data_IF_951233610199
#
_entry.id   IF_951233610199
#
_cell.length_a   1.000
_cell.length_b   1.000
_cell.length_c   1.000
_cell.angle_alpha   90.00
_cell.angle_beta   90.00
_cell.angle_gamma   90.00
#
_symmetry.space_group_name_H-M   'P 1'
#
loop_
_entity.id
_entity.type
_entity.pdbx_description
1 polymer ?
#
# COMPACT_ATOMS: atom_id res chain seq x y z
N UNK A 1 -19.91 -32.09 -8.45
CA UNK A 1 -18.83 -33.01 -8.04
C UNK A 1 -18.11 -33.79 -9.40
N UNK A 2 -17.09 -34.08 -9.48
CA UNK A 2 -16.60 -34.45 -10.70
C UNK A 2 -16.53 -35.94 -10.22
N UNK A 3 -16.75 -37.49 -11.29
CA UNK A 3 -16.44 -38.48 -10.76
C UNK A 3 -15.11 -39.15 -10.54
N UNK A 4 -14.92 -40.47 -10.38
CA UNK A 4 -13.78 -40.62 -10.41
C UNK A 4 -12.71 -40.93 -11.65
N UNK A 5 -13.41 -41.65 -12.43
CA UNK A 5 -13.36 -41.64 -14.00
C UNK A 5 -12.82 -40.29 -14.63
N UNK A 6 -13.36 -39.28 -14.59
CA UNK A 6 -13.27 -37.81 -14.73
C UNK A 6 -11.48 -37.46 -14.42
N UNK A 7 -11.50 -37.63 -12.94
CA UNK A 7 -10.22 -36.97 -11.90
C UNK A 7 -8.90 -38.21 -12.59
N UNK A 8 -9.78 -39.37 -12.96
CA UNK A 8 -8.07 -39.79 -13.77
C UNK A 8 -7.83 -39.57 -15.03
N UNK A 9 -8.81 -38.81 -15.85
CA UNK A 9 -8.44 -38.53 -16.87
C UNK A 9 -7.30 -37.13 -17.07
N UNK A 10 -8.49 -36.50 -15.82
CA UNK A 10 -8.01 -34.95 -15.78
C UNK A 10 -7.82 -34.80 -14.34
N UNK A 11 -6.38 -34.49 -13.96
CA UNK A 11 -5.62 -34.73 -12.30
C UNK A 11 -6.32 -33.11 -12.00
N UNK A 12 -6.72 -32.94 -10.37
CA UNK A 12 -6.66 -31.80 -9.79
C UNK A 12 -5.70 -30.88 -10.12
N UNK A 13 -5.97 -29.82 -10.69
CA UNK A 13 -4.68 -28.98 -10.72
C UNK A 13 -4.81 -27.90 -9.65
N UNK A 14 -3.79 -27.19 -9.27
CA UNK A 14 -3.47 -26.35 -8.36
C UNK A 14 -4.25 -24.90 -8.61
N UNK A 15 -4.57 -24.22 -7.37
CA UNK A 15 -4.95 -22.69 -8.76
C UNK A 15 -3.88 -22.23 -8.34
N UNK A 16 -3.30 -21.26 -9.43
CA UNK A 16 -1.84 -20.49 -8.89
C UNK A 16 -2.10 -19.51 -8.37
N UNK A 17 -1.19 -19.26 -7.34
CA UNK A 17 -1.16 -18.30 -6.53
C UNK A 17 -0.75 -16.66 -7.53
N UNK A 18 -1.98 -15.68 -6.96
CA UNK A 18 -1.70 -13.97 -7.42
C UNK A 18 -0.88 -13.56 -6.75
N UNK A 19 -0.13 -12.79 -7.22
CA UNK A 19 0.90 -11.43 -6.15
C UNK A 19 -0.48 -10.74 -5.97
N UNK A 20 -0.26 -10.39 -4.63
CA UNK A 20 -0.92 -9.61 -4.10
C UNK A 20 -0.67 -7.82 -4.57
N UNK A 21 0.48 -7.91 -4.87
CA UNK A 21 1.28 -6.35 -4.82
C UNK A 21 2.14 -6.69 -6.10
N UNK A 22 1.52 -6.67 -7.61
CA UNK A 22 2.09 -6.21 -8.87
C UNK A 22 2.66 -5.38 -9.18
N UNK A 23 2.82 -4.42 -8.08
CA UNK A 23 3.63 -2.89 -8.62
C UNK A 23 4.87 -2.80 -7.89
N UNK A 24 4.89 -3.61 -6.91
CA UNK A 24 5.94 -4.02 -6.53
C UNK A 24 7.64 -4.53 -7.43
N UNK A 25 6.65 -5.62 -8.47
CA UNK A 25 7.37 -6.66 -8.64
C UNK A 25 8.60 -7.34 -8.11
N UNK A 26 8.32 -7.98 -7.07
CA UNK A 26 9.17 -8.86 -6.58
C UNK A 26 10.42 -8.38 -5.74
N UNK A 27 9.86 -6.63 -5.68
CA UNK A 27 10.84 -5.80 -4.39
C UNK A 27 9.99 -5.65 -3.03
N UNK A 28 10.81 -5.68 -2.18
CA UNK A 28 9.88 -5.19 -0.90
C UNK A 28 9.41 -3.93 -0.39
N UNK A 29 10.27 -2.85 -1.50
CA UNK A 29 9.41 -1.19 -1.69
C UNK A 29 10.03 -0.97 -3.31
N UNK A 30 9.82 -0.04 -3.43
CA UNK A 30 9.48 0.54 -4.76
C UNK A 30 9.66 2.14 -4.41
N UNK A 31 10.45 3.01 -5.24
CA UNK A 31 10.13 4.46 -5.18
C UNK A 31 9.33 4.90 -6.19
N UNK A 32 8.32 5.89 -6.24
CA UNK A 32 7.76 6.72 -6.75
C UNK A 32 7.64 8.13 -6.84
N UNK A 33 6.85 9.06 -7.65
CA UNK A 33 6.36 9.99 -7.33
C UNK A 33 4.65 10.31 -7.52
N UNK A 34 4.65 11.04 -6.28
CA UNK A 34 3.40 11.52 -6.45
C UNK A 34 2.62 11.98 -7.36
N UNK A 35 1.87 11.70 -8.02
CA UNK A 35 0.98 12.46 -9.36
C UNK A 35 -0.39 13.21 -8.47
N UNK A 36 -0.97 12.73 -7.82
CA UNK A 36 -1.94 13.41 -6.55
C UNK A 36 -2.30 12.77 -5.30
N UNK A 37 -2.69 14.07 -4.43
CA UNK A 37 -2.97 13.43 -2.65
C UNK A 37 -4.15 14.09 -2.43
N UNK A 38 -5.01 13.33 -1.74
CA UNK A 38 -6.21 13.34 -1.64
C UNK A 38 -6.89 12.67 -0.62
N UNK A 39 -8.21 12.74 -0.43
CA UNK A 39 -8.62 11.83 0.25
C UNK A 39 -9.66 11.12 0.15
N UNK A 40 -10.04 9.82 0.94
CA UNK A 40 -11.04 8.90 0.51
C UNK A 40 -11.72 8.62 1.30
N UNK A 41 -13.12 8.28 1.35
CA UNK A 41 -13.99 7.60 2.19
C UNK A 41 -13.80 6.22 1.94
N UNK A 42 -13.74 5.06 3.35
CA UNK A 42 -13.84 4.09 3.19
C UNK A 42 -15.61 3.20 3.42
N UNK A 43 -15.05 2.24 3.05
CA UNK A 43 -16.30 1.29 2.44
C UNK A 43 -17.19 1.21 4.13
N UNK A 44 -18.49 0.86 3.71
CA UNK A 44 -19.87 0.88 4.90
C UNK A 44 -18.87 -0.41 5.39
N UNK A 45 -18.83 -0.60 7.03
CA UNK A 45 -19.70 0.26 7.85
C UNK A 45 -19.30 1.37 8.07
N UNK A 46 -17.79 1.73 8.02
CA UNK A 46 -16.40 3.01 8.48
C UNK A 46 -16.99 4.15 7.76
N UNK A 47 -16.63 4.98 8.51
CA UNK A 47 -16.77 6.13 8.21
C UNK A 47 -15.62 7.37 8.48
N UNK A 48 -14.94 7.96 7.60
CA UNK A 48 -13.59 8.50 7.47
C UNK A 48 -13.06 9.34 6.01
N UNK A 49 -12.05 10.00 6.70
CA UNK A 49 -11.70 10.89 5.47
C UNK A 49 -10.07 10.16 5.85
N UNK A 50 -10.05 9.16 4.61
CA UNK A 50 -8.26 8.27 4.70
C UNK A 50 -7.55 9.19 3.70
N UNK A 51 -6.61 9.46 3.89
CA UNK A 51 -5.61 10.40 2.98
C UNK A 51 -4.70 9.08 2.45
N UNK A 52 -4.60 9.01 1.33
CA UNK A 52 -4.28 8.61 0.04
C UNK A 52 -3.41 9.27 -1.26
N UNK A 53 -2.52 8.48 -1.78
CA UNK A 53 -1.69 9.30 -2.72
C UNK A 53 -1.72 8.06 -3.83
N UNK A 54 -1.88 8.76 -5.08
CA UNK A 54 -1.54 8.24 -6.03
C UNK A 54 -0.37 8.37 -6.88
N UNK A 55 0.67 7.46 -6.88
CA UNK A 55 2.11 7.36 -6.75
C UNK A 55 2.10 6.65 -8.52
N UNK A 56 3.41 7.36 -8.86
CA UNK A 56 3.83 6.88 -10.21
C UNK A 56 5.35 5.82 -9.89
N UNK A 57 5.28 4.80 -9.77
CA UNK A 57 6.19 3.74 -9.34
C UNK A 57 7.55 3.77 -10.61
N UNK A 58 8.68 3.56 -10.01
CA UNK A 58 9.64 3.45 -11.06
C UNK A 58 9.66 2.19 -11.82
N UNK A 59 8.96 1.19 -11.67
CA UNK A 59 8.58 0.32 -12.61
C UNK A 59 7.30 0.65 -13.71
N UNK A 60 6.75 1.82 -13.86
CA UNK A 60 5.64 2.72 -14.54
C UNK A 60 4.74 2.40 -14.44
N UNK A 61 3.93 1.83 -13.19
CA UNK A 61 2.65 1.48 -12.99
C UNK A 61 2.00 2.57 -11.83
N UNK A 62 1.19 3.04 -11.77
CA UNK A 62 0.23 4.39 -11.27
C UNK A 62 -0.67 3.04 -10.56
N UNK A 63 -0.35 3.19 -8.99
CA UNK A 63 -0.83 2.60 -7.80
C UNK A 63 -1.06 3.79 -6.73
N UNK A 64 -2.54 3.03 -6.21
CA UNK A 64 -2.86 4.59 -5.10
C UNK A 64 -2.42 3.36 -3.60
N UNK A 65 -1.69 4.37 -2.91
CA UNK A 65 -1.18 3.90 -1.76
C UNK A 65 -1.65 4.96 -0.58
N UNK A 66 -1.42 3.97 0.65
CA UNK A 66 -2.38 4.67 1.96
C UNK A 66 -1.16 5.79 2.37
N UNK A 67 -1.14 7.06 2.96
CA UNK A 67 -0.30 7.50 3.64
C UNK A 67 -0.73 7.55 5.18
N UNK A 68 0.30 6.89 5.95
CA UNK A 68 -0.11 6.33 7.60
C UNK A 68 0.18 7.72 8.54
N UNK A 69 -0.18 6.95 9.44
CA UNK A 69 -0.32 8.10 10.85
C UNK A 69 -0.98 9.47 10.42
N UNK A 70 -1.04 10.42 11.20
CA UNK A 70 -1.30 11.59 11.33
C UNK A 70 -0.79 12.67 11.14
N UNK A 71 -1.40 13.44 10.08
CA UNK A 71 -0.58 14.19 9.19
C UNK A 71 0.17 13.80 8.37
N UNK A 72 0.60 14.68 6.93
CA UNK A 72 1.49 14.96 6.21
C UNK A 72 2.27 15.85 5.81
N UNK A 73 3.27 15.68 4.83
CA UNK A 73 4.05 16.78 3.88
C UNK A 73 3.39 16.84 2.77
N UNK A 74 3.05 15.27 2.33
CA UNK A 74 3.05 15.21 0.39
C UNK A 74 2.05 16.09 -0.11
N UNK A 75 2.52 16.26 -1.19
CA UNK A 75 1.70 17.07 -2.04
C UNK A 75 2.53 16.74 -3.54
N UNK A 76 1.51 16.56 -4.82
CA UNK A 76 1.78 16.45 -6.13
C UNK A 76 3.68 16.58 -6.61
N UNK A 77 3.97 16.07 -6.88
CA UNK A 77 5.19 15.58 -7.48
C UNK A 77 6.40 14.95 -6.09
N UNK A 78 5.84 14.84 -5.32
CA UNK A 78 6.70 14.35 -3.54
C UNK A 78 7.34 13.26 -4.04
N UNK A 79 8.80 12.96 -4.12
CA UNK A 79 9.08 11.25 -4.24
C UNK A 79 9.00 10.92 -2.77
N UNK A 80 8.57 9.27 -3.17
CA UNK A 80 7.92 8.59 -1.60
C UNK A 80 8.56 7.57 -2.17
N UNK A 81 8.76 6.04 -1.04
CA UNK A 81 8.50 5.01 -1.34
C UNK A 81 7.59 4.28 -0.55
N UNK A 82 6.76 3.50 -1.16
CA UNK A 82 6.32 2.44 -1.09
C UNK A 82 6.20 0.90 -0.63
N UNK A 83 5.48 0.71 0.11
CA UNK A 83 5.71 -1.10 0.40
C UNK A 83 4.25 -1.57 0.63
N UNK A 84 4.73 -2.99 0.07
CA UNK A 84 2.98 -3.64 0.17
C UNK A 84 2.41 -3.49 1.45
N UNK A 85 1.14 -3.76 1.50
CA UNK A 85 0.30 -3.77 2.64
C UNK A 85 -1.31 -3.22 2.26
N UNK A 86 -2.39 -4.28 2.13
CA UNK A 86 -3.85 -3.82 1.45
C UNK A 86 -4.16 -2.75 3.01
N UNK A 87 -4.58 -1.94 2.52
CA UNK A 87 -5.88 -1.19 3.46
C UNK A 87 -7.59 -1.78 3.35
N UNK A 88 -8.07 -2.71 4.16
CA UNK A 88 -8.91 -3.54 4.38
C UNK A 88 -10.08 -2.13 3.58
N UNK A 89 -10.38 -1.30 4.54
CA UNK A 89 -11.59 -0.21 4.43
C UNK A 89 -11.42 0.26 2.99
N UNK A 90 -10.51 0.58 2.24
CA UNK A 90 -10.32 1.32 1.01
C UNK A 90 -10.06 0.56 0.05
N UNK A 91 -11.35 -0.04 -1.13
CA UNK A 91 -10.91 -0.50 -2.21
C UNK A 91 -9.84 -0.34 -3.02
N UNK A 92 -9.12 -1.06 -3.31
CA UNK A 92 -7.64 -1.14 -4.44
C UNK A 92 -6.36 -0.20 -3.80
N UNK A 93 -6.90 -0.01 -2.61
CA UNK A 93 -5.62 0.25 -1.91
C UNK A 93 -4.93 -0.90 -1.52
N UNK A 94 -3.56 -0.99 -2.17
CA UNK A 94 -2.83 -2.42 -2.09
C UNK A 94 -1.53 -1.91 -1.55
N UNK A 95 -0.99 -0.64 -1.03
CA UNK A 95 0.11 -0.62 -0.46
C UNK A 95 0.07 0.70 0.22
N UNK A 96 1.14 0.86 1.17
CA UNK A 96 1.41 2.23 2.12
C UNK A 96 2.82 2.95 1.57
N UNK A 97 2.68 3.78 2.08
CA UNK A 97 3.59 4.74 1.86
C UNK A 97 4.51 4.64 3.47
N UNK A 98 5.76 4.75 2.96
CA UNK A 98 6.30 4.24 4.09
C UNK A 98 7.18 6.12 4.81
N UNK A 99 6.68 6.06 5.82
CA UNK A 99 7.06 7.01 6.48
C UNK A 99 8.25 7.39 6.93
N UNK A 100 9.14 8.81 6.85
CA UNK A 100 10.26 9.15 7.45
C UNK A 100 11.11 9.00 6.40
N UNK A 101 11.14 8.65 5.01
CA UNK A 101 11.92 8.18 3.91
C UNK A 101 11.65 9.47 2.67
N UNK A 102 12.70 9.84 1.88
CA UNK A 102 12.82 10.53 1.12
C UNK A 102 11.96 11.85 1.57
N UNK A 103 11.10 12.40 0.41
CA UNK A 103 10.00 13.36 0.60
C UNK A 103 9.26 13.31 1.61
N UNK A 104 9.10 12.09 2.60
CA UNK A 104 7.86 11.51 3.49
C UNK A 104 8.42 11.85 4.44
N UNK A 105 8.19 13.14 5.64
CA UNK A 105 8.25 13.16 6.99
C UNK A 105 7.78 12.05 7.92
N UNK A 106 8.46 11.85 8.92
CA UNK A 106 7.92 11.16 10.40
C UNK A 106 7.03 12.03 10.47
N UNK A 107 5.50 11.01 11.68
CA UNK A 107 4.98 11.51 12.77
C UNK A 107 5.41 12.09 13.27
N UNK A 108 4.94 13.32 13.80
CA UNK A 108 5.87 14.31 14.62
C UNK A 108 4.90 14.00 16.03
N UNK A 109 5.46 14.11 17.42
CA UNK A 109 5.53 13.57 18.27
C UNK A 109 4.81 12.67 18.63
N UNK A 110 5.18 11.37 17.97
CA UNK A 110 4.53 9.93 18.50
C UNK A 110 5.91 9.57 19.64
N UNK A 111 4.72 8.76 20.30
CA UNK A 111 6.34 8.40 21.74
C UNK A 111 5.78 6.57 21.01
N UNK A 112 5.17 6.13 20.80
CA UNK A 112 4.99 4.38 20.74
C UNK A 112 4.76 4.03 18.68
N UNK A 113 5.42 2.95 18.85
CA UNK A 113 5.42 2.60 17.35
C UNK A 113 6.10 3.51 16.20
N UNK A 114 7.35 4.19 17.26
CA UNK A 114 7.82 4.89 16.52
C UNK A 114 8.26 4.85 14.77
N UNK A 115 8.79 3.71 14.81
CA UNK A 115 9.41 2.94 13.45
C UNK A 115 8.56 2.83 12.18
N UNK A 116 7.72 2.43 12.98
CA UNK A 116 6.35 1.99 11.63
C UNK A 116 5.87 3.64 10.87
N UNK A 117 6.10 4.32 11.85
CA UNK A 117 5.99 6.01 10.98
C UNK A 117 7.35 7.39 11.03
N UNK A 118 8.04 6.27 11.62
CA UNK A 118 9.62 7.44 11.11
C UNK A 118 9.87 8.65 11.96
N UNK A 119 9.35 8.39 13.41
CA UNK A 119 9.31 8.87 13.89
C UNK A 119 10.92 8.71 14.74
N UNK A 120 11.69 9.74 15.26
CA UNK A 120 12.42 9.82 15.91
C UNK A 120 12.54 9.43 17.61
N UNK A 121 13.40 8.86 18.23
CA UNK A 121 13.55 9.01 19.57
C UNK A 121 13.55 9.93 20.03
N UNK A 122 12.48 10.48 21.43
CA UNK A 122 12.74 11.75 21.71
C UNK A 122 13.50 11.90 22.81
N UNK A 123 13.73 13.32 22.76
CA UNK A 123 15.04 12.96 23.97
C UNK A 123 14.49 13.25 25.62
#
# INVERSE_FOLDING_TARGET
MPTVNQLIRKPRQDKPSRNKVPALKGCPQRRGVCTRVYTTTPKKPNSALRKVAKVRLTTGIEAVCYIPGEGHNLQEHSVVLIRGGRVKDLPGVRYHIVRGTLDTTGVSGRRQRRSKYGTKRPK
#
